data_IF_163025207807
#
_entry.id   IF_163025207807
#
_cell.length_a   1.000
_cell.length_b   1.000
_cell.length_c   1.000
_cell.angle_alpha   90.00
_cell.angle_beta   90.00
_cell.angle_gamma   90.00
#
_symmetry.space_group_name_H-M   'P 1'
#
loop_
_entity.id
_entity.type
_entity.pdbx_description
1 polymer ?
#
# COMPACT_ATOMS: atom_id res chain seq x y z
N UNK A 1 -22.02 6.10 2.11
CA UNK A 1 -20.36 5.53 1.18
C UNK A 1 -19.47 5.15 1.73
N UNK A 2 -19.00 3.88 1.94
CA UNK A 2 -18.36 3.54 1.76
C UNK A 2 -16.82 3.51 2.10
N UNK A 3 -15.71 3.88 3.05
CA UNK A 3 -14.84 4.18 3.14
C UNK A 3 -14.11 3.28 4.03
N UNK A 4 -12.70 2.79 3.72
CA UNK A 4 -12.18 1.53 4.77
C UNK A 4 -10.55 1.90 4.23
N UNK A 5 -10.35 1.23 5.76
CA UNK A 5 -8.49 1.75 5.42
C UNK A 5 -7.76 0.28 5.76
N UNK A 6 -7.22 -0.01 4.72
CA UNK A 6 -6.12 -1.58 4.94
C UNK A 6 -4.84 -1.50 4.96
N UNK A 7 -3.96 -1.42 6.05
CA UNK A 7 -2.67 -1.72 6.03
C UNK A 7 -1.94 -2.91 5.54
N UNK A 8 -0.80 -2.34 4.92
CA UNK A 8 0.08 -3.49 4.36
C UNK A 8 1.82 -3.47 5.10
N UNK A 9 1.93 -3.99 5.35
CA UNK A 9 4.05 -4.26 6.40
C UNK A 9 4.41 -4.84 4.76
N UNK A 10 5.77 -3.61 4.23
CA UNK A 10 6.56 -3.96 3.45
C UNK A 10 8.10 -3.76 3.81
N UNK A 11 8.53 -4.79 4.23
CA UNK A 11 10.00 -5.21 4.66
C UNK A 11 10.86 -4.11 3.95
N UNK A 12 12.32 -3.24 4.71
CA UNK A 12 12.85 -2.14 4.03
C UNK A 12 13.19 -2.38 2.67
N UNK A 13 13.63 -3.88 2.08
CA UNK A 13 14.12 -3.37 0.64
C UNK A 13 13.46 -3.37 -0.13
N UNK A 14 11.95 -3.83 0.24
CA UNK A 14 10.86 -3.57 -1.20
C UNK A 14 10.37 -1.99 -0.81
N UNK A 15 9.86 -1.85 0.37
CA UNK A 15 9.62 0.08 0.60
C UNK A 15 9.98 0.68 -0.26
N UNK A 16 11.20 0.82 -0.60
CA UNK A 16 11.21 1.94 -1.56
C UNK A 16 11.19 2.25 -2.74
N UNK A 17 10.94 0.51 -3.17
CA UNK A 17 10.14 0.62 -4.56
C UNK A 17 8.93 0.92 -4.78
N UNK A 18 8.19 0.13 -3.51
CA UNK A 18 6.92 0.87 -3.82
C UNK A 18 6.18 1.41 -3.37
N UNK A 19 7.30 2.62 -2.85
CA UNK A 19 6.93 4.30 -2.39
C UNK A 19 7.06 4.70 -3.65
N UNK A 20 8.13 4.50 -4.58
CA UNK A 20 8.03 5.03 -6.11
C UNK A 20 6.78 4.74 -6.81
N UNK A 21 7.07 3.59 -6.59
CA UNK A 21 5.82 2.88 -7.37
C UNK A 21 4.27 3.72 -7.17
N UNK A 22 3.92 4.22 -6.18
CA UNK A 22 3.06 4.79 -5.86
C UNK A 22 2.80 5.85 -5.93
N UNK A 23 3.99 6.51 -5.81
CA UNK A 23 4.12 7.81 -5.76
C UNK A 23 3.82 8.49 -7.48
N UNK A 24 3.95 7.42 -8.25
CA UNK A 24 4.75 7.58 -10.09
C UNK A 24 3.09 7.41 -10.75
N UNK A 25 2.38 6.24 -9.99
CA UNK A 25 0.87 6.01 -10.53
C UNK A 25 -0.40 6.89 -9.83
N UNK A 26 -0.91 6.97 -10.88
CA UNK A 26 -1.97 7.77 -10.89
C UNK A 26 -2.97 6.65 -9.92
N UNK A 27 -3.68 6.99 -8.45
CA UNK A 27 -3.93 6.00 -8.14
C UNK A 27 -5.20 6.17 -7.71
N UNK A 28 -6.21 7.53 -8.22
CA UNK A 28 -7.21 7.79 -8.46
C UNK A 28 -8.14 8.36 -7.23
N UNK A 29 -8.89 7.50 -6.77
CA UNK A 29 -9.50 8.08 -5.07
C UNK A 29 -8.63 7.20 -3.82
N UNK A 30 -7.54 6.29 -4.29
CA UNK A 30 -7.23 5.53 -3.64
C UNK A 30 -6.05 6.83 -2.65
N UNK A 31 -6.05 6.94 -1.61
CA UNK A 31 -5.27 7.46 -0.57
C UNK A 31 -4.28 6.65 -0.24
N UNK A 32 -3.28 6.84 -0.19
CA UNK A 32 -2.03 6.00 0.82
C UNK A 32 -1.08 6.99 1.51
N UNK A 33 -0.52 6.02 2.90
CA UNK A 33 0.49 6.63 3.61
C UNK A 33 1.33 5.56 4.09
N UNK A 34 2.58 6.17 4.10
CA UNK A 34 3.47 5.49 5.05
C UNK A 34 4.09 5.36 6.11
N UNK A 35 4.34 4.66 6.94
CA UNK A 35 4.44 4.74 8.04
C UNK A 35 5.80 3.77 8.66
N UNK A 36 7.24 4.83 8.42
CA UNK A 36 8.55 3.84 8.30
C UNK A 36 8.90 3.30 9.98
N UNK A 37 9.16 2.30 10.20
CA UNK A 37 9.26 1.16 11.11
C UNK A 37 11.18 0.77 11.04
N UNK A 38 11.17 0.36 12.30
CA UNK A 38 12.81 -0.09 12.04
C UNK A 38 12.51 -1.55 11.11
N UNK A 39 11.82 -2.11 10.84
CA UNK A 39 12.30 -3.42 10.16
C UNK A 39 11.88 -3.37 8.26
N UNK A 40 10.80 -2.11 8.12
CA UNK A 40 10.54 -2.02 7.37
C UNK A 40 9.70 -0.22 7.26
N UNK A 41 8.38 -0.96 6.16
CA UNK A 41 7.20 -0.04 5.94
C UNK A 41 5.71 -0.61 6.26
N UNK A 42 4.77 0.22 7.00
CA UNK A 42 3.39 0.17 7.20
C UNK A 42 2.68 1.21 6.11
N UNK A 43 2.33 0.45 5.07
CA UNK A 43 1.25 1.41 3.63
C UNK A 43 0.54 1.53 4.31
N UNK A 44 -0.33 2.86 4.04
CA UNK A 44 -1.95 2.50 4.49
C UNK A 44 -2.79 2.86 3.62
N UNK A 45 -3.65 2.34 3.16
CA UNK A 45 -4.46 2.67 1.39
C UNK A 45 -6.03 2.89 1.96
N UNK A 46 -6.15 3.85 1.92
CA UNK A 46 -7.42 4.37 2.40
C UNK A 46 -8.70 5.13 1.37
N UNK A 47 -9.64 4.74 1.07
CA UNK A 47 -10.63 4.66 0.14
C UNK A 47 -11.92 3.73 0.02
N UNK A 48 -12.71 3.86 -1.09
CA UNK A 48 -13.76 3.13 -1.58
C UNK A 48 -13.11 1.47 -0.95
N UNK A 49 -13.83 1.36 -0.40
CA UNK A 49 -13.44 -0.54 0.51
C UNK A 49 -12.94 -1.12 -0.37
N UNK A 50 -13.68 -1.78 -1.58
CA UNK A 50 -13.00 -2.37 -2.61
C UNK A 50 -12.07 -1.88 -3.26
N UNK A 51 -11.39 -0.75 -3.45
CA UNK A 51 -10.50 -0.07 -4.03
C UNK A 51 -9.27 -0.24 -2.96
N UNK A 52 -9.56 -0.21 -1.51
CA UNK A 52 -8.55 -0.14 -0.67
C UNK A 52 -8.42 -1.81 -0.52
N UNK A 53 -8.98 -2.48 -0.15
CA UNK A 53 -9.03 -4.03 -0.55
C UNK A 53 -8.09 -4.41 -1.23
N UNK A 54 -8.52 -3.69 -2.91
CA UNK A 54 -7.57 -4.44 -4.17
C UNK A 54 -6.22 -4.35 -3.53
N UNK A 55 -6.40 -2.96 -3.77
CA UNK A 55 -4.54 -2.43 -2.97
C UNK A 55 -3.66 -3.46 -1.94
N UNK A 56 -4.26 -3.87 -1.11
CA UNK A 56 -4.16 -4.56 -0.17
C UNK A 56 -3.57 -5.69 -0.22
N UNK A 57 -4.41 -6.40 -1.40
CA UNK A 57 -3.93 -7.56 -1.66
C UNK A 57 -3.41 -7.59 -2.84
N UNK A 58 -3.06 -6.27 -3.91
CA UNK A 58 -1.95 -6.34 -4.64
C UNK A 58 -0.71 -6.18 -4.31
N UNK A 59 -0.54 -5.02 -3.30
CA UNK A 59 0.29 -5.49 -2.29
C UNK A 59 1.28 -6.85 -1.76
N UNK A 60 -0.05 -7.72 -1.03
CA UNK A 60 0.74 -8.56 -0.87
C UNK A 60 0.97 -9.70 -1.41
N UNK A 61 0.48 -9.67 -2.79
CA UNK A 61 0.66 -10.81 -3.40
C UNK A 61 1.84 -10.27 -4.71
N UNK A 62 2.54 -9.23 -4.61
CA UNK A 62 3.50 -8.69 -4.97
C UNK A 62 4.77 -9.01 -4.34
N UNK A 63 4.12 -8.67 -2.88
CA UNK A 63 5.66 -9.54 -1.62
C UNK A 63 5.90 -10.68 -1.98
N UNK A 64 4.80 -12.00 -2.33
CA UNK A 64 5.17 -13.35 -2.25
C UNK A 64 5.75 -13.43 -3.56
N UNK A 65 4.99 -13.22 -4.66
CA UNK A 65 6.04 -13.14 -5.74
C UNK A 65 7.11 -12.79 -5.83
N UNK A 66 7.85 -11.70 -5.44
CA UNK A 66 8.56 -10.55 -5.66
C UNK A 66 9.99 -11.79 -4.67
#
# INVERSE_FOLDING_TARGET
MDEATFVAFVPKKKSDLLRETLTTEDTGALRWRERRTFSGSEFYFTGPTELARKAQIYVTEWLISG
#
